data_IF_113341305609
#
_entry.id   IF_113341305609
#
_cell.length_a   1.000
_cell.length_b   1.000
_cell.length_c   1.000
_cell.angle_alpha   90.00
_cell.angle_beta   90.00
_cell.angle_gamma   90.00
#
_symmetry.space_group_name_H-M   'P 1'
#
loop_
_entity.id
_entity.type
_entity.pdbx_description
1 polymer ?
#
# COMPACT_ATOMS: atom_id res chain seq x y z
N UNK A 1 18.63 -35.30 -44.72
CA UNK A 1 19.86 -35.14 -44.16
C UNK A 1 19.96 -33.69 -43.45
N UNK A 2 18.61 -32.99 -43.05
CA UNK A 2 18.60 -33.10 -41.37
C UNK A 2 19.68 -32.30 -40.39
N UNK A 3 20.33 -31.19 -41.36
CA UNK A 3 21.35 -30.31 -40.69
C UNK A 3 21.02 -29.39 -40.96
N UNK A 4 19.82 -28.01 -41.24
CA UNK A 4 19.76 -26.70 -41.36
C UNK A 4 18.84 -26.54 -40.26
N UNK A 5 17.56 -27.42 -40.22
CA UNK A 5 16.28 -27.00 -39.04
C UNK A 5 16.92 -26.42 -37.59
N UNK A 6 17.95 -26.56 -37.12
CA UNK A 6 18.41 -26.38 -35.60
C UNK A 6 18.63 -25.05 -35.26
N UNK A 7 18.63 -24.34 -36.54
CA UNK A 7 19.59 -23.39 -35.62
C UNK A 7 18.36 -21.75 -35.42
N UNK A 8 17.19 -22.10 -35.80
CA UNK A 8 16.24 -21.02 -35.32
C UNK A 8 15.50 -21.42 -34.30
N UNK A 9 16.32 -21.86 -32.99
CA UNK A 9 15.49 -21.91 -31.87
C UNK A 9 16.45 -21.10 -30.38
N UNK A 10 16.74 -20.18 -30.38
CA UNK A 10 17.66 -19.19 -30.12
C UNK A 10 17.83 -18.33 -30.43
N UNK A 11 16.97 -17.35 -31.00
CA UNK A 11 16.85 -15.59 -31.13
C UNK A 11 15.29 -15.72 -30.65
N UNK A 12 14.51 -14.29 -30.15
CA UNK A 12 13.47 -14.34 -29.36
C UNK A 12 12.63 -14.96 -28.21
N UNK A 13 13.72 -15.28 -27.33
CA UNK A 13 13.16 -14.29 -25.99
C UNK A 13 12.86 -13.24 -26.04
N UNK A 14 11.92 -12.54 -26.81
CA UNK A 14 11.68 -11.19 -26.60
C UNK A 14 11.53 -11.29 -24.88
N UNK A 15 12.03 -11.47 -24.08
CA UNK A 15 11.55 -10.75 -22.21
C UNK A 15 11.19 -9.59 -22.85
N UNK A 16 10.03 -10.01 -22.73
CA UNK A 16 8.53 -8.48 -22.74
C UNK A 16 8.71 -7.91 -21.08
N UNK A 17 9.90 -7.05 -20.84
CA UNK A 17 10.00 -5.96 -19.72
C UNK A 17 8.88 -5.37 -19.91
N UNK A 18 7.56 -5.74 -19.13
CA UNK A 18 6.47 -5.00 -19.30
C UNK A 18 6.74 -3.21 -18.42
N UNK A 19 7.33 -2.38 -19.99
CA UNK A 19 7.37 -1.46 -19.44
C UNK A 19 6.59 -0.78 -18.35
N UNK A 20 6.91 0.43 -17.53
CA UNK A 20 6.85 1.17 -16.61
C UNK A 20 5.50 1.78 -17.07
N UNK A 21 3.86 1.69 -16.90
CA UNK A 21 3.29 2.58 -17.53
C UNK A 21 3.66 3.59 -17.66
N UNK A 22 4.15 4.27 -16.83
CA UNK A 22 4.84 5.61 -17.08
C UNK A 22 5.43 6.03 -18.31
N UNK A 23 6.38 5.12 -18.68
CA UNK A 23 7.66 5.70 -19.70
C UNK A 23 6.57 5.57 -21.02
N UNK A 24 6.06 4.79 -21.12
CA UNK A 24 5.15 4.78 -22.43
C UNK A 24 4.50 5.49 -22.25
N UNK A 25 3.52 6.21 -21.57
CA UNK A 25 2.22 7.29 -21.61
C UNK A 25 3.51 8.55 -22.04
N UNK A 26 4.81 8.71 -21.30
CA UNK A 26 5.63 9.45 -21.32
C UNK A 26 6.00 9.99 -23.21
N UNK A 27 6.06 8.94 -24.06
CA UNK A 27 6.50 8.85 -25.54
C UNK A 27 5.46 8.42 -25.59
N UNK A 28 4.11 8.28 -25.81
CA UNK A 28 2.67 8.96 -26.23
C UNK A 28 2.92 10.42 -26.78
N UNK A 29 2.26 10.63 -27.97
CA UNK A 29 2.29 11.61 -28.98
C UNK A 29 0.76 12.00 -28.88
N UNK A 30 0.37 12.94 -27.94
CA UNK A 30 -1.05 12.99 -28.00
C UNK A 30 -1.52 14.39 -29.05
N UNK A 31 -2.16 14.51 -29.32
CA UNK A 31 -2.80 16.14 -30.27
C UNK A 31 -2.86 16.52 -29.30
N UNK A 32 -2.52 18.16 -30.07
CA UNK A 32 -2.23 19.09 -28.77
C UNK A 32 -1.16 19.86 -27.79
N UNK A 33 -0.47 18.10 -27.39
CA UNK A 33 0.66 18.43 -26.83
C UNK A 33 1.95 18.53 -26.99
N UNK A 34 3.35 19.41 -26.36
CA UNK A 34 4.31 19.01 -26.86
C UNK A 34 5.41 17.66 -27.07
N UNK A 35 5.80 17.67 -27.84
CA UNK A 35 6.63 16.44 -28.07
C UNK A 35 7.94 16.44 -27.07
N UNK A 36 7.69 15.42 -26.58
CA UNK A 36 8.36 14.84 -25.25
C UNK A 36 9.45 14.02 -26.15
N UNK A 37 11.01 14.56 -25.39
CA UNK A 37 11.78 13.48 -25.51
C UNK A 37 12.69 13.25 -24.57
N UNK A 38 12.28 11.70 -24.31
CA UNK A 38 12.80 11.14 -23.23
C UNK A 38 14.67 10.64 -23.37
N UNK A 39 15.34 11.94 -22.84
CA UNK A 39 16.94 11.42 -23.16
C UNK A 39 16.98 10.30 -21.28
N UNK A 40 17.16 9.34 -20.97
CA UNK A 40 17.57 8.76 -20.11
C UNK A 40 18.24 7.46 -20.34
N UNK A 41 18.97 6.84 -19.70
CA UNK A 41 19.79 5.50 -19.24
C UNK A 41 18.72 4.53 -19.44
N UNK A 42 19.05 3.11 -19.82
CA UNK A 42 18.27 2.22 -20.01
C UNK A 42 18.28 1.74 -18.32
N UNK A 43 19.19 1.98 -17.82
CA UNK A 43 19.18 0.95 -16.58
C UNK A 43 18.07 1.82 -15.81
N UNK A 44 17.76 3.03 -15.64
CA UNK A 44 16.69 4.09 -14.72
C UNK A 44 15.41 3.08 -15.38
N UNK A 45 14.64 2.67 -16.32
CA UNK A 45 13.82 1.53 -16.60
C UNK A 45 13.90 0.99 -15.54
N UNK A 46 14.54 -0.37 -15.67
CA UNK A 46 15.01 -1.27 -14.99
C UNK A 46 15.21 -1.49 -13.62
N UNK A 47 15.32 -0.23 -12.71
CA UNK A 47 15.26 0.20 -11.82
C UNK A 47 13.57 0.44 -11.70
N UNK A 48 13.43 1.03 -11.74
CA UNK A 48 11.72 1.27 -11.65
C UNK A 48 10.70 0.91 -11.86
N UNK A 49 10.93 -0.68 -12.70
CA UNK A 49 10.23 -1.54 -12.83
C UNK A 49 10.23 -2.88 -11.79
N UNK A 50 11.69 -2.63 -11.54
CA UNK A 50 12.04 -3.95 -9.97
C UNK A 50 11.53 -3.39 -8.78
N UNK A 51 11.45 -1.86 -9.16
CA UNK A 51 10.78 -0.95 -7.75
C UNK A 51 9.50 -1.30 -7.37
N UNK A 52 8.72 -1.42 -8.58
CA UNK A 52 7.41 -1.65 -8.71
C UNK A 52 7.33 -2.64 -8.64
N UNK A 53 7.85 -3.56 -8.91
CA UNK A 53 7.22 -5.37 -8.28
C UNK A 53 8.16 -5.84 -7.20
N UNK A 54 8.72 -5.14 -6.15
CA UNK A 54 9.18 -5.31 -4.86
C UNK A 54 7.85 -4.74 -4.39
N UNK A 55 7.42 -3.72 -4.62
CA UNK A 55 6.27 -2.57 -4.15
C UNK A 55 4.99 -3.46 -4.10
N UNK A 56 4.51 -3.93 -5.59
CA UNK A 56 3.73 -5.10 -5.67
C UNK A 56 3.66 -6.23 -5.29
N UNK A 57 4.93 -6.66 -4.40
CA UNK A 57 4.88 -7.64 -3.65
C UNK A 57 5.14 -7.41 -2.03
N UNK A 58 5.16 -5.75 -1.69
CA UNK A 58 4.82 -6.19 -0.36
C UNK A 58 3.45 -5.57 0.07
N UNK A 59 3.15 -6.14 1.03
CA UNK A 59 1.51 -6.40 1.85
C UNK A 59 0.69 -5.66 1.95
N UNK A 60 1.62 -3.84 2.02
CA UNK A 60 1.52 -2.97 2.50
C UNK A 60 2.52 -1.85 2.35
N UNK A 61 1.75 -0.67 2.91
CA UNK A 61 2.99 0.65 2.89
C UNK A 61 3.21 0.42 4.30
N UNK A 62 4.78 1.29 4.65
CA UNK A 62 5.12 1.24 6.31
C UNK A 62 4.41 2.58 6.46
N UNK A 63 3.41 2.90 7.43
CA UNK A 63 2.76 4.09 7.87
C UNK A 63 2.76 3.80 9.44
N UNK A 64 1.59 4.90 9.95
CA UNK A 64 1.20 4.43 10.95
C UNK A 64 -0.57 4.34 11.37
N UNK A 65 -0.92 3.74 12.60
CA UNK A 65 -2.17 3.97 12.92
C UNK A 65 -2.24 4.02 13.84
N UNK A 66 -3.12 4.52 14.57
CA UNK A 66 -3.88 5.03 16.20
C UNK A 66 -4.37 3.40 16.91
N UNK A 67 -4.10 3.06 17.37
CA UNK A 67 -4.54 1.96 18.22
C UNK A 67 -5.38 1.99 19.57
N UNK A 68 -6.19 2.02 19.49
CA UNK A 68 -7.50 2.50 20.52
C UNK A 68 -8.15 1.62 21.45
N UNK A 69 -8.03 0.13 21.31
CA UNK A 69 -8.03 -1.56 22.15
C UNK A 69 -7.44 -1.90 21.95
N UNK A 70 -6.69 -2.91 23.24
CA UNK A 70 -6.34 -3.94 23.05
C UNK A 70 -6.60 -4.63 24.37
N UNK A 71 -6.99 -5.78 24.05
CA UNK A 71 -7.05 -7.59 24.90
C UNK A 71 -7.29 -8.36 24.52
N UNK A 72 -7.42 -9.20 25.25
CA UNK A 72 -7.40 -10.84 25.89
C UNK A 72 -8.48 -11.42 26.77
N UNK A 73 -8.84 -12.68 26.29
CA UNK A 73 -9.99 -13.06 27.64
C UNK A 73 -11.12 -13.84 26.41
N UNK A 74 -12.16 -14.04 27.13
CA UNK A 74 -13.30 -14.41 26.66
C UNK A 74 -14.20 -13.60 25.44
N UNK A 75 -13.89 -12.38 26.78
CA UNK A 75 -14.82 -11.02 26.07
C UNK A 75 -14.53 -10.17 25.25
N UNK A 76 -13.14 -10.23 25.28
CA UNK A 76 -12.38 -9.33 24.27
C UNK A 76 -12.53 -9.44 22.78
N UNK A 77 -13.03 -10.35 22.42
CA UNK A 77 -13.82 -10.25 20.90
C UNK A 77 -14.82 -9.32 20.96
N UNK A 78 -15.78 -9.40 22.04
CA UNK A 78 -17.09 -8.60 21.80
C UNK A 78 -16.73 -7.65 22.09
N UNK A 79 -16.25 -6.98 23.36
CA UNK A 79 -15.48 -6.28 23.80
C UNK A 79 -14.95 -5.04 21.96
N UNK A 80 -13.63 -4.98 21.40
CA UNK A 80 -13.14 -4.73 20.27
C UNK A 80 -14.16 -4.38 19.58
N UNK A 81 -15.72 -5.63 19.12
CA UNK A 81 -16.06 -5.38 18.18
C UNK A 81 -17.40 -4.32 18.70
N UNK A 82 -17.93 -3.41 19.91
CA UNK A 82 -17.79 -2.69 20.29
C UNK A 82 -17.40 -1.65 19.76
N UNK A 83 -15.86 -1.13 20.57
CA UNK A 83 -14.93 -0.30 20.66
C UNK A 83 -14.80 0.01 18.48
N UNK A 84 -14.93 -0.83 17.98
CA UNK A 84 -14.49 -0.67 16.47
C UNK A 84 -15.98 -0.10 16.16
N UNK A 85 -17.18 -0.22 16.49
CA UNK A 85 -18.41 0.12 16.01
C UNK A 85 -18.48 1.53 16.52
N UNK A 86 -18.29 1.68 17.67
CA UNK A 86 -18.29 3.19 17.66
C UNK A 86 -17.26 4.31 17.28
N UNK A 87 -16.08 3.82 16.74
CA UNK A 87 -15.46 4.38 16.57
C UNK A 87 -15.51 4.42 14.52
N UNK A 88 -16.25 3.72 14.23
CA UNK A 88 -16.90 4.02 12.93
C UNK A 88 -17.78 4.94 13.29
N UNK A 89 -18.37 4.93 14.37
CA UNK A 89 -19.42 6.46 14.28
C UNK A 89 -19.21 7.82 15.07
N UNK A 90 -17.97 7.70 15.43
CA UNK A 90 -17.60 8.69 16.10
C UNK A 90 -16.46 9.38 14.78
N UNK A 91 -16.01 8.69 13.95
CA UNK A 91 -14.51 9.00 13.26
C UNK A 91 -15.10 8.26 11.99
N UNK A 92 -15.99 8.77 10.94
CA UNK A 92 -16.92 8.05 9.96
C UNK A 92 -15.65 8.19 8.58
N UNK A 93 -14.92 9.20 8.79
CA UNK A 93 -13.43 9.58 7.70
C UNK A 93 -12.81 9.17 8.22
N UNK A 94 -12.46 7.67 8.74
CA UNK A 94 -11.45 6.84 9.51
C UNK A 94 -11.65 5.90 8.94
N UNK A 95 -11.46 4.62 8.22
CA UNK A 95 -11.72 3.47 8.38
C UNK A 95 -10.69 2.59 9.71
N UNK A 96 -11.78 1.51 10.03
CA UNK A 96 -11.18 1.02 11.58
C UNK A 96 -10.67 -0.44 11.22
N UNK A 97 -10.08 -1.78 12.09
CA UNK A 97 -9.33 -2.32 11.72
C UNK A 97 -9.65 -2.92 12.81
N UNK A 98 -10.36 -4.37 13.31
CA UNK A 98 -10.13 -5.00 14.10
C UNK A 98 -9.16 -6.78 14.02
N UNK A 99 -7.93 -6.28 14.58
CA UNK A 99 -6.68 -7.38 14.45
C UNK A 99 -6.94 -8.56 15.41
N UNK A 100 -6.43 -10.04 15.07
CA UNK A 100 -6.44 -11.00 15.95
C UNK A 100 -5.15 -11.21 15.80
N UNK A 101 -4.29 -11.16 17.03
CA UNK A 101 -2.78 -11.97 16.87
C UNK A 101 -3.12 -12.69 17.98
N UNK A 102 -3.58 -14.03 18.35
CA UNK A 102 -3.51 -14.80 19.36
C UNK A 102 -2.78 -14.53 20.55
N UNK A 103 -3.34 -14.23 21.57
CA UNK A 103 -4.26 -14.52 22.52
C UNK A 103 -5.32 -13.17 22.28
N UNK A 104 -4.57 -12.11 21.59
CA UNK A 104 -5.29 -10.51 21.62
C UNK A 104 -6.00 -10.25 20.52
N UNK A 105 -7.27 -9.62 20.49
CA UNK A 105 -7.69 -8.56 20.01
C UNK A 105 -7.07 -7.27 20.06
N UNK A 106 -6.76 -6.36 18.90
CA UNK A 106 -6.46 -5.13 19.04
C UNK A 106 -7.48 -4.56 17.67
N UNK A 107 -8.00 -3.37 18.28
CA UNK A 107 -8.56 -2.02 17.11
C UNK A 107 -8.00 -1.23 17.00
N UNK A 108 -7.52 -0.98 15.24
CA UNK A 108 -6.67 0.36 15.10
C UNK A 108 -7.65 1.40 14.24
N UNK A 109 -7.15 2.27 13.84
CA UNK A 109 -8.22 3.46 13.21
C UNK A 109 -7.00 4.21 12.43
N UNK A 110 -7.55 4.27 11.38
CA UNK A 110 -7.02 5.18 10.08
C UNK A 110 -5.65 4.50 9.23
N UNK A 111 -5.51 4.84 8.38
CA UNK A 111 -3.96 4.90 7.82
C UNK A 111 -3.05 5.88 6.84
N UNK A 112 -2.24 6.34 8.12
CA UNK A 112 -1.35 7.44 8.16
C UNK A 112 -0.24 7.16 7.50
N UNK A 113 0.44 8.15 6.18
CA UNK A 113 1.77 8.07 5.80
C UNK A 113 2.66 8.54 6.67
N UNK A 114 2.33 9.99 7.75
CA UNK A 114 3.18 10.16 8.07
C UNK A 114 2.75 10.83 9.65
N UNK A 115 3.80 10.28 10.37
CA UNK A 115 3.59 10.78 12.15
C UNK A 115 2.96 11.92 12.28
N UNK A 116 3.19 13.35 12.01
CA UNK A 116 2.38 14.17 12.02
C UNK A 116 0.90 14.12 11.40
N UNK A 117 0.26 13.50 10.62
CA UNK A 117 -0.77 13.07 10.43
C UNK A 117 -1.45 12.52 11.14
N UNK A 118 -0.91 10.81 11.65
CA UNK A 118 -1.27 10.32 13.08
C UNK A 118 -1.39 10.73 14.54
N UNK A 119 -0.42 12.17 14.41
CA UNK A 119 -0.56 12.76 15.55
C UNK A 119 -1.89 14.04 15.76
N UNK A 120 -2.19 14.21 14.50
CA UNK A 120 -3.31 15.23 14.77
C UNK A 120 -4.94 14.18 14.82
N UNK A 121 -4.99 13.09 14.27
CA UNK A 121 -6.13 12.26 14.05
C UNK A 121 -5.88 11.81 15.53
N UNK A 122 -4.91 10.83 15.90
CA UNK A 122 -4.41 11.11 18.02
C UNK A 122 -4.94 11.60 18.18
N UNK A 123 -4.73 13.09 18.48
CA UNK A 123 -5.05 14.09 19.14
C UNK A 123 -6.87 14.21 19.31
N UNK A 124 -7.32 13.86 18.60
CA UNK A 124 -9.25 14.20 18.18
C UNK A 124 -9.53 12.48 19.15
N UNK A 125 -9.02 11.61 18.47
CA UNK A 125 -9.32 10.48 19.23
C UNK A 125 -9.17 10.12 20.60
N UNK A 126 -8.43 10.79 21.09
CA UNK A 126 -7.94 10.77 22.79
C UNK A 126 -8.72 11.47 23.68
N UNK A 127 -9.74 12.44 23.11
CA UNK A 127 -10.18 13.06 23.61
C UNK A 127 -11.37 11.93 24.10
N UNK A 128 -11.93 10.88 23.40
CA UNK A 128 -13.11 9.98 23.15
C UNK A 128 -12.57 8.99 23.75
N UNK A 129 -11.20 8.62 23.80
CA UNK A 129 -10.74 7.26 23.79
C UNK A 129 -8.81 7.43 24.57
N UNK A 130 -9.43 7.53 25.49
CA UNK A 130 -7.91 8.19 26.89
C UNK A 130 -6.77 7.18 26.15
N UNK A 131 -6.88 6.05 26.50
CA UNK A 131 -6.44 4.53 26.31
C UNK A 131 -5.68 4.70 24.47
N UNK A 132 -5.80 5.44 23.88
CA UNK A 132 -5.58 5.70 22.31
C UNK A 132 -3.89 5.33 22.20
N UNK A 133 -3.05 5.31 21.27
CA UNK A 133 -1.61 5.49 21.35
C UNK A 133 -1.13 5.09 19.84
N UNK A 134 -0.30 6.09 19.28
CA UNK A 134 0.15 5.48 17.68
C UNK A 134 1.18 4.43 17.44
N UNK A 135 0.80 3.79 16.59
CA UNK A 135 1.98 2.30 16.77
C UNK A 135 2.20 2.57 14.81
N UNK A 136 3.12 1.78 14.46
CA UNK A 136 3.62 1.46 13.19
C UNK A 136 2.77 0.17 12.68
N UNK A 137 3.05 0.38 11.45
CA UNK A 137 1.71 -0.87 11.11
C UNK A 137 1.91 -0.76 9.17
N UNK A 138 1.84 -1.64 8.81
CA UNK A 138 1.50 -1.47 7.24
C UNK A 138 -0.25 -0.96 6.76
N UNK A 139 0.18 -0.20 6.00
CA UNK A 139 -1.13 0.30 6.15
C UNK A 139 -1.82 0.10 4.48
N UNK A 140 -2.76 0.58 4.21
CA UNK A 140 -3.34 0.89 2.60
C UNK A 140 -3.08 1.21 2.00
N UNK A 141 -2.70 1.60 0.99
CA UNK A 141 -2.64 3.48 0.18
C UNK A 141 -3.72 3.45 -0.27
N UNK A 142 -4.90 4.54 0.01
CA UNK A 142 -5.56 5.07 -0.59
C UNK A 142 -5.48 4.80 -2.20
N UNK A 143 -7.06 4.55 -2.82
CA UNK A 143 -6.23 4.31 -4.45
C UNK A 143 -6.99 5.62 -5.15
N UNK A 144 -5.92 6.15 -6.21
CA UNK A 144 -5.43 7.24 -7.17
C UNK A 144 -6.72 6.74 -8.10
N UNK A 145 -7.57 7.74 -7.96
CA UNK A 145 -8.96 7.68 -9.09
C UNK A 145 -8.31 8.59 -10.21
#
# INVERSE_FOLDING_TARGET
MHIVILICALLLTDKIYSQPKIFSQLNETNAGWGKITLNQEPRIEAIVAKHIEINQKAKGFPGYRVQVYFGSGSDAKSLANKVRNNLNNDFPDYDSYLIYEAPYFKVRIGDFRNRNESYKAFKLIQSNYPQAFIVDDLIALPRLE
#
